data_IF_612462945152
#
_entry.id   IF_612462945152
#
_cell.length_a   1.000
_cell.length_b   1.000
_cell.length_c   1.000
_cell.angle_alpha   90.00
_cell.angle_beta   90.00
_cell.angle_gamma   90.00
#
_symmetry.space_group_name_H-M   'P 1'
#
loop_
_entity.id
_entity.type
_entity.pdbx_description
1 polymer ?
#
# COMPACT_ATOMS: atom_id res chain seq x y z
N UNK A 1 11.73 -30.91 7.45
CA UNK A 1 10.41 -30.23 6.63
C UNK A 1 10.76 -29.86 5.73
N UNK A 2 10.82 -30.15 3.98
CA UNK A 2 11.82 -29.94 2.78
C UNK A 2 10.63 -28.66 2.18
N UNK A 3 11.51 -27.81 2.29
CA UNK A 3 10.85 -26.77 1.60
C UNK A 3 10.83 -27.35 0.05
N UNK A 4 9.50 -28.24 -0.77
CA UNK A 4 9.33 -28.25 -2.06
C UNK A 4 9.26 -26.73 -3.00
N UNK A 5 10.19 -27.14 -4.08
CA UNK A 5 10.03 -25.61 -4.97
C UNK A 5 8.58 -25.19 -5.03
N UNK A 6 7.36 -25.95 -4.99
CA UNK A 6 5.89 -25.63 -5.23
C UNK A 6 5.85 -23.94 -4.58
N UNK A 7 6.39 -24.65 -2.69
CA UNK A 7 5.93 -23.75 -1.41
C UNK A 7 7.20 -22.89 -1.56
N UNK A 8 7.64 -23.05 -2.16
CA UNK A 8 8.55 -21.50 -2.15
C UNK A 8 7.88 -20.64 -2.98
N UNK A 9 7.77 -21.26 -4.07
CA UNK A 9 7.00 -20.40 -5.40
C UNK A 9 5.32 -19.96 -4.40
N UNK A 10 4.91 -20.39 -3.90
CA UNK A 10 3.73 -20.35 -3.28
C UNK A 10 3.43 -18.90 -2.56
N UNK A 11 4.88 -19.14 -1.56
CA UNK A 11 4.92 -18.30 -0.60
C UNK A 11 5.62 -16.77 -1.22
N UNK A 12 6.41 -16.88 -2.70
CA UNK A 12 6.93 -15.65 -3.00
C UNK A 12 5.52 -15.03 -4.02
N UNK A 13 4.72 -16.06 -4.66
CA UNK A 13 3.30 -15.29 -4.42
C UNK A 13 2.42 -14.60 -4.00
N UNK A 14 2.58 -15.05 -2.54
CA UNK A 14 1.76 -14.67 -1.49
C UNK A 14 2.59 -13.11 -1.07
N UNK A 15 4.08 -13.11 -1.24
CA UNK A 15 4.38 -12.23 -0.54
C UNK A 15 4.13 -10.87 -1.88
N UNK A 16 4.06 -10.72 -3.06
CA UNK A 16 3.60 -10.03 -3.95
C UNK A 16 2.31 -9.60 -4.05
N UNK A 17 1.74 -10.65 -3.56
CA UNK A 17 -0.05 -10.18 -3.76
C UNK A 17 -0.09 -8.66 -2.23
N UNK A 18 0.34 -9.74 -0.93
CA UNK A 18 0.38 -8.65 0.13
C UNK A 18 0.96 -7.42 -0.06
N UNK A 19 1.72 -7.15 -1.53
CA UNK A 19 2.55 -5.82 -1.51
C UNK A 19 1.52 -4.87 -2.35
N UNK A 20 1.04 -6.36 -3.38
CA UNK A 20 0.16 -5.32 -4.52
C UNK A 20 -1.18 -4.73 -3.60
N UNK A 21 -1.82 -5.98 -2.98
CA UNK A 21 -2.89 -5.13 -1.88
C UNK A 21 -2.29 -4.14 -0.81
N UNK A 22 -1.13 -3.89 -0.32
CA UNK A 22 -0.55 -2.34 0.61
C UNK A 22 -0.86 -1.26 -0.21
N UNK A 23 -0.35 -1.80 -1.56
CA UNK A 23 -0.56 -0.32 -2.74
C UNK A 23 -1.75 -0.43 -3.09
N UNK A 24 -2.32 -1.27 -2.94
CA UNK A 24 -3.91 -0.35 -3.41
C UNK A 24 -4.76 0.14 -2.55
N UNK A 25 -4.37 -0.32 -1.13
CA UNK A 25 -4.79 0.50 0.14
C UNK A 25 -4.29 2.29 0.38
N UNK A 26 -3.33 2.26 -0.12
CA UNK A 26 -2.64 3.30 0.11
C UNK A 26 -2.85 4.15 -1.45
N UNK A 27 -3.44 3.91 -2.40
CA UNK A 27 -4.23 4.55 -2.88
C UNK A 27 -5.66 4.84 -3.40
N UNK A 28 -5.93 3.92 -2.66
CA UNK A 28 -7.59 4.41 -2.13
C UNK A 28 -7.60 5.44 -1.21
N UNK A 29 -7.12 5.73 -0.46
CA UNK A 29 -6.63 6.46 0.99
C UNK A 29 -6.20 7.81 0.30
N UNK A 30 -5.59 7.84 -0.59
CA UNK A 30 -5.29 8.75 -1.38
C UNK A 30 -6.17 9.52 -2.25
N UNK A 31 -7.05 8.89 -2.75
CA UNK A 31 -8.18 9.61 -3.36
C UNK A 31 -9.28 10.05 -2.26
N UNK A 32 -9.19 9.14 -1.34
CA UNK A 32 -10.53 9.38 -0.27
C UNK A 32 -9.97 11.08 0.48
N UNK A 33 -8.87 11.35 -0.01
CA UNK A 33 -8.20 12.73 0.78
C UNK A 33 -8.34 13.66 0.08
N UNK A 34 -8.25 13.17 -1.15
CA UNK A 34 -8.23 14.23 -2.52
C UNK A 34 -9.74 15.04 -2.49
N UNK A 35 -10.43 13.65 -2.30
CA UNK A 35 -12.08 13.55 -2.55
C UNK A 35 -12.73 14.46 -1.26
N UNK A 36 -11.70 14.17 -0.29
CA UNK A 36 -11.96 14.95 0.89
C UNK A 36 -12.95 16.68 0.81
N UNK A 37 -13.76 17.15 1.24
CA UNK A 37 -14.27 18.86 1.56
C UNK A 37 -14.11 19.34 2.26
N UNK A 38 -13.90 18.53 3.66
CA UNK A 38 -13.38 19.36 4.78
C UNK A 38 -11.81 19.31 4.93
N UNK A 39 -11.05 19.32 4.32
CA UNK A 39 -9.36 19.25 4.86
C UNK A 39 -8.76 20.26 3.70
N UNK A 40 -8.19 21.53 3.87
CA UNK A 40 -7.40 22.73 3.39
C UNK A 40 -6.37 21.61 2.45
N UNK A 41 -6.06 22.40 0.98
CA UNK A 41 -4.87 21.75 0.51
C UNK A 41 -3.99 21.57 1.20
N UNK A 42 -3.45 22.29 1.96
CA UNK A 42 -2.15 21.72 2.38
C UNK A 42 -1.73 20.41 3.57
N UNK A 43 -3.11 21.09 4.63
CA UNK A 43 -3.24 19.73 5.22
C UNK A 43 -3.68 18.28 4.20
N UNK A 44 -4.52 18.19 3.21
CA UNK A 44 -4.20 17.86 2.00
C UNK A 44 -3.24 16.77 1.53
N UNK A 45 -2.09 18.12 1.42
CA UNK A 45 -0.68 17.56 0.93
C UNK A 45 0.14 17.14 1.85
N UNK A 46 -0.02 17.10 3.40
CA UNK A 46 0.85 16.37 3.94
C UNK A 46 0.22 14.95 4.69
N UNK A 47 -0.95 14.81 4.56
CA UNK A 47 -1.91 13.14 4.70
C UNK A 47 -1.37 12.32 3.38
N UNK A 48 -0.94 13.13 2.18
CA UNK A 48 -0.73 12.17 1.18
C UNK A 48 0.44 11.87 1.15
N UNK A 49 1.37 12.97 1.92
CA UNK A 49 2.79 12.34 1.71
C UNK A 49 3.16 11.62 2.89
N UNK A 50 2.12 11.17 3.96
CA UNK A 50 2.35 10.20 5.24
C UNK A 50 1.77 8.98 4.25
N UNK A 51 0.67 8.87 3.45
CA UNK A 51 0.21 7.85 2.45
C UNK A 51 1.28 6.98 1.65
N UNK A 52 2.19 8.00 1.05
CA UNK A 52 3.46 7.72 0.41
C UNK A 52 4.35 7.45 0.65
N UNK A 53 4.66 8.04 2.23
CA UNK A 53 5.78 7.22 2.57
C UNK A 53 5.50 6.02 3.57
N UNK A 54 4.95 5.65 3.71
CA UNK A 54 4.14 3.98 3.80
C UNK A 54 5.01 3.05 2.62
N UNK A 55 4.81 3.63 1.63
CA UNK A 55 5.06 3.01 0.39
C UNK A 55 6.98 2.57 0.28
N UNK A 56 7.58 3.60 0.96
CA UNK A 56 9.23 3.46 1.20
C UNK A 56 9.25 2.24 2.19
N UNK A 57 8.37 1.09 2.75
CA UNK A 57 8.43 0.63 4.12
C UNK A 57 8.18 -0.53 3.64
N UNK A 58 7.53 -0.63 1.82
CA UNK A 58 7.08 -1.56 1.60
C UNK A 58 7.61 -2.57 0.55
#
# INVERSE_FOLDING_TARGET
>A
MVLSRENIIEGLIDLKNERENESKKIIINIKEIVESQNIDDMEKLKLINNELGKMLVI
#
